data_IF_188892287536
#
_entry.id   IF_188892287536
#
_cell.length_a   1.000
_cell.length_b   1.000
_cell.length_c   1.000
_cell.angle_alpha   90.00
_cell.angle_beta   90.00
_cell.angle_gamma   90.00
#
_symmetry.space_group_name_H-M   'P 1'
#
loop_
_entity.id
_entity.type
_entity.pdbx_description
1 polymer ?
#
# COMPACT_ATOMS: atom_id res chain seq x y z
N UNK A 1 12.50 -41.02 -0.44
CA UNK A 1 11.55 -40.10 -1.51
C UNK A 1 11.81 -39.20 -0.39
N UNK A 2 12.15 -37.77 0.00
CA UNK A 2 12.28 -37.25 0.46
C UNK A 2 11.11 -35.46 0.32
N UNK A 3 9.97 -35.81 0.95
CA UNK A 3 9.00 -34.59 0.02
C UNK A 3 9.52 -33.46 0.22
N UNK A 4 9.62 -32.63 -0.34
CA UNK A 4 9.36 -31.44 -0.45
C UNK A 4 8.32 -30.63 0.42
N UNK A 5 8.84 -29.81 1.30
CA UNK A 5 7.57 -29.27 2.37
C UNK A 5 6.58 -28.65 1.78
N UNK A 6 5.14 -28.73 1.41
CA UNK A 6 4.36 -27.96 0.85
C UNK A 6 4.27 -26.15 1.36
N UNK A 7 4.47 -25.67 0.45
CA UNK A 7 4.51 -24.07 1.12
C UNK A 7 3.20 -23.61 1.78
N UNK A 8 3.69 -23.16 2.43
CA UNK A 8 2.29 -22.32 3.50
C UNK A 8 1.09 -21.44 2.51
N UNK A 9 0.18 -21.12 3.65
CA UNK A 9 -0.86 -20.84 2.83
C UNK A 9 -0.31 -19.42 2.67
N UNK A 10 0.42 -18.48 3.38
CA UNK A 10 1.06 -17.58 3.39
C UNK A 10 1.57 -17.01 2.13
N UNK A 11 2.40 -18.27 1.76
CA UNK A 11 3.63 -17.99 0.52
C UNK A 11 2.55 -18.38 -0.40
N UNK A 12 1.61 -19.30 -0.59
CA UNK A 12 1.36 -19.44 -1.62
C UNK A 12 0.03 -18.33 -2.53
N UNK A 13 -0.66 -17.61 -1.17
CA UNK A 13 -1.19 -15.89 -1.59
C UNK A 13 -0.25 -15.31 -1.81
N UNK A 14 0.78 -14.87 -1.61
CA UNK A 14 1.81 -14.23 -1.44
C UNK A 14 2.25 -14.63 -3.17
N UNK A 15 2.51 -15.72 -3.60
CA UNK A 15 3.78 -16.07 -4.94
C UNK A 15 2.01 -15.72 -6.45
N UNK A 16 1.06 -15.64 -6.04
CA UNK A 16 -0.28 -15.23 -6.67
C UNK A 16 -0.08 -13.41 -7.04
N UNK A 17 -0.44 -13.35 -5.83
CA UNK A 17 -0.45 -11.90 -6.28
C UNK A 17 0.72 -10.51 -6.11
N UNK A 18 1.61 -11.19 -6.26
CA UNK A 18 3.31 -10.67 -6.22
C UNK A 18 3.27 -10.24 -7.47
N UNK A 19 3.04 -10.10 -8.65
CA UNK A 19 3.51 -10.04 -9.85
C UNK A 19 2.30 -8.50 -9.94
N UNK A 20 1.39 -8.44 -8.90
CA UNK A 20 0.31 -7.36 -9.02
C UNK A 20 1.11 -5.89 -8.54
N UNK A 21 1.90 -6.66 -7.48
CA UNK A 21 2.10 -5.76 -6.40
C UNK A 21 3.52 -4.82 -6.67
N UNK A 22 3.11 -3.75 -6.89
CA UNK A 22 3.92 -2.36 -7.13
C UNK A 22 4.63 -1.57 -6.16
N UNK A 23 6.24 -1.20 -5.66
CA UNK A 23 6.06 0.18 -4.75
C UNK A 23 5.93 1.31 -5.14
N UNK A 24 5.02 2.61 -4.62
CA UNK A 24 4.99 3.43 -5.08
C UNK A 24 6.11 4.60 -4.26
N UNK A 25 6.54 5.40 -5.64
CA UNK A 25 6.69 6.36 -4.82
C UNK A 25 6.79 7.89 -5.03
N UNK A 26 6.31 9.02 -4.48
CA UNK A 26 6.04 10.47 -4.58
C UNK A 26 6.74 11.02 -4.22
N UNK A 27 7.72 11.45 -5.84
CA UNK A 27 8.70 12.87 -4.92
C UNK A 27 8.17 14.00 -4.35
N UNK A 28 8.04 14.33 -3.19
CA UNK A 28 7.54 15.97 -2.77
C UNK A 28 8.78 16.97 -3.43
N UNK A 29 8.00 18.43 -3.30
CA UNK A 29 8.32 19.60 -3.85
C UNK A 29 9.88 19.60 -2.65
N UNK A 30 11.32 19.82 -2.98
CA UNK A 30 12.26 20.32 -2.03
C UNK A 30 11.34 21.95 -1.61
N UNK A 31 11.24 21.75 -0.24
CA UNK A 31 11.11 23.18 0.02
C UNK A 31 12.43 24.18 -0.01
N UNK A 32 11.77 25.36 -0.84
CA UNK A 32 13.25 26.22 -1.19
C UNK A 32 13.80 26.51 0.16
N UNK A 33 15.35 26.59 0.00
CA UNK A 33 16.50 26.88 1.06
C UNK A 33 15.70 28.03 1.66
N UNK A 34 15.50 28.33 2.92
CA UNK A 34 15.50 29.58 3.81
C UNK A 34 16.50 30.40 3.17
N UNK A 35 15.54 31.83 2.36
CA UNK A 35 16.72 33.08 2.03
C UNK A 35 17.76 33.16 3.69
N UNK A 36 19.02 32.70 3.61
CA UNK A 36 19.79 33.56 4.55
C UNK A 36 19.67 32.79 5.93
N UNK A 37 20.02 31.29 5.95
CA UNK A 37 20.39 31.04 7.38
C UNK A 37 22.15 30.85 7.03
N UNK A 38 22.87 31.29 7.98
CA UNK A 38 24.43 30.86 8.47
C UNK A 38 24.38 29.12 7.82
N UNK A 39 25.36 28.85 7.48
CA UNK A 39 26.21 27.66 6.91
C UNK A 39 26.79 27.28 8.29
N UNK A 40 26.22 26.81 9.01
CA UNK A 40 27.12 25.66 10.23
C UNK A 40 27.34 24.21 8.95
N UNK A 41 28.94 24.89 9.50
CA UNK A 41 29.65 23.28 9.32
C UNK A 41 29.68 21.93 9.17
N UNK A 42 29.32 20.95 8.62
CA UNK A 42 28.83 19.88 8.70
C UNK A 42 29.93 19.35 9.24
N UNK A 43 29.51 18.28 10.43
CA UNK A 43 30.33 17.46 11.53
C UNK A 43 30.49 16.33 10.47
N UNK A 44 31.98 15.92 11.02
CA UNK A 44 32.68 14.69 9.84
C UNK A 44 31.56 13.46 10.58
N UNK A 45 30.87 12.55 9.80
CA UNK A 45 30.01 11.30 10.60
C UNK A 45 28.35 11.04 10.67
N UNK A 46 28.21 12.27 9.90
CA UNK A 46 26.66 12.19 9.71
C UNK A 46 26.19 11.66 8.17
N UNK A 47 25.64 10.78 8.12
CA UNK A 47 24.77 10.06 6.55
C UNK A 47 24.23 11.26 6.63
N UNK A 48 24.03 12.72 5.35
CA UNK A 48 23.30 13.08 5.07
C UNK A 48 22.19 12.13 4.48
N UNK A 49 21.40 11.89 5.02
CA UNK A 49 19.75 11.29 4.48
C UNK A 49 19.59 12.64 3.08
N UNK A 50 19.65 12.19 1.62
CA UNK A 50 19.33 13.45 0.65
C UNK A 50 18.03 13.56 1.24
N UNK A 51 17.88 14.96 1.25
CA UNK A 51 16.58 15.51 1.54
C UNK A 51 15.61 16.08 0.64
N UNK A 52 15.22 14.57 -0.01
CA UNK A 52 13.95 14.39 -0.74
C UNK A 52 13.37 13.49 0.52
N UNK A 53 12.38 13.78 0.70
CA UNK A 53 11.28 12.96 1.18
C UNK A 53 10.37 12.46 0.17
N UNK A 54 11.01 11.50 -0.19
CA UNK A 54 9.74 10.42 -0.60
C UNK A 54 8.69 10.06 0.39
N UNK A 55 7.91 10.33 -0.34
CA UNK A 55 6.06 9.38 0.06
C UNK A 55 6.57 7.87 -0.36
N UNK A 56 7.41 7.06 0.84
CA UNK A 56 7.28 5.10 -0.07
C UNK A 56 5.55 4.40 0.64
N UNK A 57 5.31 4.07 -0.52
CA UNK A 57 4.39 2.95 -0.19
C UNK A 57 4.39 1.91 -1.01
N UNK A 58 2.93 1.15 -1.55
CA UNK A 58 3.01 -0.09 -1.95
C UNK A 58 1.54 0.73 -2.91
N UNK A 59 1.72 -0.43 -4.19
CA UNK A 59 -0.08 -0.34 -5.04
C UNK A 59 -0.07 -1.28 -5.46
N UNK A 60 -1.16 -1.95 -5.88
CA UNK A 60 -1.91 -3.01 -6.49
C UNK A 60 -2.33 -3.04 -7.92
N UNK A 61 -1.49 -3.60 -9.34
CA UNK A 61 -2.53 -3.61 -10.54
C UNK A 61 -3.76 -4.27 -10.88
N UNK A 62 -4.70 -3.87 -10.78
CA UNK A 62 -5.88 -4.06 -11.56
C UNK A 62 -6.37 -4.10 -12.09
N UNK A 63 -5.96 -3.44 -12.95
CA UNK A 63 -6.00 -3.76 -14.58
C UNK A 63 -5.26 -4.14 -15.59
N UNK A 64 -4.63 -4.81 -16.44
CA UNK A 64 -3.89 -5.09 -17.48
C UNK A 64 -3.92 -4.24 -18.05
N UNK A 65 -4.24 -2.85 -18.65
CA UNK A 65 -3.77 -1.81 -18.96
C UNK A 65 -2.96 -1.21 -17.46
N UNK A 66 -2.86 -1.58 -17.15
CA UNK A 66 -1.70 -0.84 -16.13
C UNK A 66 -2.49 0.53 -15.04
N UNK A 67 -3.72 0.28 -15.04
CA UNK A 67 -4.43 0.65 -13.82
C UNK A 67 -4.03 0.13 -11.98
N UNK A 68 -3.22 1.34 -11.22
CA UNK A 68 -2.85 0.89 -10.00
C UNK A 68 -3.39 1.51 -9.11
N UNK A 69 -4.23 0.95 -7.82
CA UNK A 69 -4.63 1.41 -6.88
C UNK A 69 -3.61 1.47 -5.99
N UNK A 70 -3.51 2.98 -5.35
CA UNK A 70 -3.13 3.09 -3.68
C UNK A 70 -3.76 3.93 -3.04
N UNK A 71 -2.68 4.19 -1.82
CA UNK A 71 -3.54 5.58 -1.07
C UNK A 71 -3.45 6.80 -1.13
N UNK A 72 -3.72 7.52 -1.03
CA UNK A 72 -3.67 9.25 -1.53
C UNK A 72 -2.59 9.63 -0.45
N UNK A 73 -2.72 9.43 0.54
CA UNK A 73 -1.60 10.03 1.86
C UNK A 73 -0.29 9.67 1.08
N UNK A 74 0.21 8.34 0.56
CA UNK A 74 0.73 7.80 -0.11
C UNK A 74 1.81 9.07 -0.86
N UNK A 75 0.78 9.55 -2.19
CA UNK A 75 1.20 10.43 -3.35
C UNK A 75 0.74 12.07 -2.96
N UNK A 76 0.01 12.38 -2.06
CA UNK A 76 -0.25 13.60 -1.47
C UNK A 76 0.55 14.75 -1.38
N UNK A 77 1.05 16.00 -2.30
CA UNK A 77 1.62 16.47 -2.34
C UNK A 77 2.84 16.19 -3.20
N UNK A 78 2.98 14.77 -3.42
CA UNK A 78 3.80 14.16 -4.77
C UNK A 78 4.27 15.14 -5.97
N UNK A 79 5.11 15.99 -7.07
CA UNK A 79 5.16 16.83 -7.98
C UNK A 79 5.12 15.94 -9.06
N UNK A 80 5.65 14.44 -8.95
CA UNK A 80 5.88 13.06 -9.71
C UNK A 80 5.53 11.95 -8.92
N UNK A 81 5.28 10.99 -9.64
CA UNK A 81 4.45 9.37 -9.04
C UNK A 81 5.65 8.41 -9.70
N UNK A 82 6.17 7.84 -9.11
CA UNK A 82 7.05 6.44 -9.72
C UNK A 82 6.68 5.35 -9.18
N UNK A 83 6.37 4.24 -10.24
CA UNK A 83 6.07 2.70 -9.34
C UNK A 83 7.11 2.02 -10.17
N UNK A 84 7.32 0.59 -9.36
CA UNK A 84 8.58 0.23 -9.80
C UNK A 84 7.89 -1.27 -9.88
N UNK A 85 7.49 -2.35 -10.47
CA UNK A 85 7.19 -3.12 -10.82
C UNK A 85 7.80 -4.72 -10.26
N UNK A 86 7.16 -5.83 -10.23
CA UNK A 86 7.98 -6.64 -9.54
C UNK A 86 9.65 -7.33 -10.46
N UNK A 87 8.85 -7.38 -12.16
CA UNK A 87 10.91 -7.24 -12.52
C UNK A 87 11.47 -6.60 -12.51
N UNK A 88 11.52 -5.55 -11.29
CA UNK A 88 12.86 -4.17 -11.56
C UNK A 88 12.48 -3.24 -12.14
N UNK A 89 11.48 -2.77 -13.23
CA UNK A 89 11.15 -2.06 -13.93
C UNK A 89 10.65 -0.75 -13.38
N UNK A 90 11.09 0.42 -13.48
CA UNK A 90 10.30 1.74 -13.18
C UNK A 90 9.33 2.13 -14.27
N UNK A 91 8.25 3.16 -13.83
CA UNK A 91 7.83 4.05 -14.79
C UNK A 91 7.09 5.39 -14.30
N UNK A 92 7.16 5.98 -14.63
CA UNK A 92 6.38 7.42 -14.50
C UNK A 92 4.76 7.15 -14.04
N UNK A 93 4.13 7.32 -13.73
CA UNK A 93 2.72 7.03 -12.92
C UNK A 93 2.00 8.88 -13.17
N UNK A 94 0.84 8.82 -13.89
CA UNK A 94 0.23 9.47 -14.02
C UNK A 94 -1.26 9.34 -13.00
N UNK A 95 -1.71 10.31 -12.20
CA UNK A 95 -2.88 10.42 -11.09
C UNK A 95 -4.20 10.67 -12.16
N UNK A 96 -4.90 9.15 -12.22
CA UNK A 96 -6.17 9.51 -12.69
C UNK A 96 -7.40 9.78 -11.76
N UNK A 97 -7.56 9.87 -10.57
CA UNK A 97 -8.40 10.09 -9.81
C UNK A 97 -8.44 10.33 -8.45
N UNK A 98 -8.62 10.56 -7.65
CA UNK A 98 -8.48 10.86 -5.94
C UNK A 98 -9.88 10.60 -5.31
N UNK A 99 -9.68 10.02 -4.46
CA UNK A 99 -10.92 9.90 -3.32
C UNK A 99 -10.76 9.75 -1.84
N UNK A 100 -10.34 11.52 -1.98
CA UNK A 100 -10.34 11.49 -0.30
C UNK A 100 -11.16 11.04 0.59
N UNK A 101 -12.07 10.65 0.61
CA UNK A 101 -13.41 10.19 1.84
C UNK A 101 -12.92 8.86 1.93
N UNK A 102 -11.73 7.75 0.97
CA UNK A 102 -11.69 7.39 1.01
C UNK A 102 -10.24 6.42 1.30
N UNK A 103 -9.18 7.60 1.23
CA UNK A 103 -7.57 7.63 1.07
C UNK A 103 -7.54 6.55 0.31
N UNK A 104 -8.02 7.25 -1.34
CA UNK A 104 -7.56 6.12 -2.04
C UNK A 104 -6.97 6.88 -3.78
N UNK A 105 -6.19 6.12 -4.25
CA UNK A 105 -6.20 6.97 -5.54
C UNK A 105 -5.33 6.19 -6.65
N UNK A 106 -6.12 6.85 -7.90
CA UNK A 106 -5.69 5.61 -9.22
C UNK A 106 -4.88 6.32 -9.59
N UNK A 107 -3.40 5.20 -9.89
CA UNK A 107 -2.24 5.94 -11.07
C UNK A 107 -2.38 5.00 -12.26
N UNK A 108 -2.18 5.26 -13.49
CA UNK A 108 -1.91 4.87 -14.81
C UNK A 108 -0.57 4.95 -14.77
N UNK A 109 0.37 3.96 -14.87
CA UNK A 109 1.46 3.47 -14.75
C UNK A 109 2.07 3.93 -16.63
N UNK A 110 2.93 4.48 -17.15
CA UNK A 110 3.27 4.82 -18.45
C UNK A 110 3.88 4.01 -19.19
N UNK A 111 4.65 3.07 -18.58
CA UNK A 111 5.26 1.48 -19.04
C UNK A 111 5.06 0.53 -18.23
N UNK A 112 4.87 -0.31 -19.04
CA UNK A 112 4.14 -1.65 -18.71
C UNK A 112 5.12 -2.46 -18.50
N UNK A 113 6.01 -3.64 -17.94
CA UNK A 113 6.57 -4.45 -17.97
C UNK A 113 5.45 -5.69 -19.15
N UNK A 114 6.18 -6.80 -20.07
CA UNK A 114 5.67 -7.29 -21.15
C UNK A 114 4.82 -8.71 -20.49
N UNK A 115 4.55 -9.26 -18.96
CA UNK A 115 4.20 -10.17 -18.23
C UNK A 115 3.14 -9.41 -17.04
N UNK A 116 3.16 -7.99 -17.44
CA UNK A 116 2.35 -7.24 -16.55
C UNK A 116 0.99 -8.33 -16.00
N UNK A 117 0.69 -8.81 -14.71
CA UNK A 117 -0.51 -9.24 -14.32
C UNK A 117 -1.17 -8.48 -13.64
N UNK A 118 -2.66 -8.34 -13.64
CA UNK A 118 -3.63 -7.44 -12.89
C UNK A 118 -4.22 -8.62 -11.55
N UNK A 119 -3.97 -8.44 -10.20
CA UNK A 119 -4.68 -8.81 -9.45
C UNK A 119 -5.90 -9.39 -9.73
N UNK A 120 -6.27 -10.31 -9.26
CA UNK A 120 -7.58 -11.12 -8.66
C UNK A 120 -8.12 -10.14 -7.65
N UNK A 121 -9.39 -9.87 -7.92
CA UNK A 121 -10.70 -8.78 -6.92
C UNK A 121 -11.67 -9.86 -6.58
N UNK A 122 -11.73 -9.58 -4.95
CA UNK A 122 -12.86 -10.58 -4.78
C UNK A 122 -13.67 -9.55 -3.93
N UNK A 123 -15.19 -9.73 -3.86
CA UNK A 123 -15.66 -8.85 -2.37
C UNK A 123 -15.38 -9.61 -1.40
N UNK A 124 -15.60 -8.45 -0.57
CA UNK A 124 -15.51 -8.79 0.97
C UNK A 124 -16.28 -8.76 1.49
N UNK A 125 -17.80 -8.72 0.86
CA UNK A 125 -18.70 -9.13 2.03
C UNK A 125 -19.39 -10.42 2.54
N UNK A 126 -18.14 -11.22 1.89
CA UNK A 126 -18.43 -12.53 2.82
C UNK A 126 -17.43 -13.14 4.01
N UNK A 127 -16.57 -12.00 4.44
CA UNK A 127 -15.53 -11.98 4.97
C UNK A 127 -16.24 -11.90 6.72
N UNK A 128 -15.45 -12.71 7.29
CA UNK A 128 -15.58 -12.69 9.02
C UNK A 128 -14.65 -12.62 9.90
N UNK A 129 -14.89 -12.21 10.91
CA UNK A 129 -13.45 -12.12 12.02
C UNK A 129 -13.10 -13.71 12.41
N UNK A 130 -11.81 -13.98 12.28
CA UNK A 130 -10.74 -15.24 11.79
C UNK A 130 -10.50 -15.37 10.76
N UNK A 131 -10.81 -15.04 9.51
CA UNK A 131 -11.00 -15.30 8.10
C UNK A 131 -9.41 -15.06 7.77
N UNK A 132 -8.76 -15.80 7.56
CA UNK A 132 -7.35 -15.73 7.12
C UNK A 132 -7.02 -14.80 5.91
N UNK A 133 -5.76 -13.64 6.36
CA UNK A 133 -5.67 -12.98 5.24
C UNK A 133 -4.14 -12.31 5.44
N UNK A 134 -3.48 -12.32 4.21
CA UNK A 134 -2.02 -11.67 4.13
C UNK A 134 -2.19 -10.51 3.50
N UNK A 135 -1.19 -9.22 4.16
CA UNK A 135 -0.57 -7.92 3.59
C UNK A 135 0.46 -7.94 3.28
N UNK A 136 0.30 -7.44 2.38
CA UNK A 136 1.81 -7.48 1.22
C UNK A 136 2.20 -5.85 0.69
N UNK A 137 3.53 -5.61 1.11
CA UNK A 137 3.80 -3.96 0.53
C UNK A 137 5.17 -4.24 0.74
N UNK A 138 5.62 -2.76 0.67
CA UNK A 138 7.44 -2.47 1.00
C UNK A 138 7.14 -1.84 2.16
N UNK A 139 7.57 -2.25 3.67
CA UNK A 139 7.57 -1.39 4.87
C UNK A 139 8.76 -1.17 4.71
N UNK A 140 8.73 0.15 4.75
CA UNK A 140 10.23 1.34 4.68
C UNK A 140 10.96 1.23 3.10
N UNK A 141 10.04 0.52 2.64
CA UNK A 141 10.82 0.74 1.17
C UNK A 141 11.26 -0.32 1.12
N UNK A 142 11.59 -1.66 2.01
CA UNK A 142 11.82 -2.85 2.00
C UNK A 142 10.77 -3.50 1.59
N UNK A 143 11.57 -4.43 0.51
CA UNK A 143 10.70 -5.84 0.50
C UNK A 143 10.59 -5.83 -1.48
N UNK A 144 9.29 -6.92 -1.13
CA UNK A 144 8.38 -6.84 -0.99
C UNK A 144 8.00 -7.64 0.40
N UNK A 145 7.76 -7.27 1.00
CA UNK A 145 7.37 -8.20 2.33
C UNK A 145 5.80 -8.24 2.36
N UNK A 146 5.74 -10.05 3.37
CA UNK A 146 4.52 -10.43 3.48
C UNK A 146 4.45 -11.28 5.00
N UNK A 147 3.04 -10.58 5.12
CA UNK A 147 2.83 -10.73 6.83
C UNK A 147 1.12 -11.86 6.73
N UNK A 148 1.07 -12.58 7.53
CA UNK A 148 -0.11 -13.45 8.08
C UNK A 148 -0.44 -13.29 8.92
N UNK A 149 -2.18 -13.06 8.89
CA UNK A 149 -2.99 -12.67 10.31
C UNK A 149 -4.41 -13.01 9.82
N UNK A 150 -5.28 -12.79 10.41
CA UNK A 150 -7.02 -12.81 10.06
C UNK A 150 -7.78 -11.54 10.32
N UNK A 151 -8.92 -11.41 9.57
CA UNK A 151 -9.48 -10.58 9.90
C UNK A 151 -9.87 -10.38 11.91
N UNK A 152 -10.11 -8.97 11.93
CA UNK A 152 -9.80 -9.34 13.53
C UNK A 152 -11.68 -8.08 13.86
N UNK A 153 -12.34 -7.24 12.65
CA UNK A 153 -13.43 -7.08 12.80
C UNK A 153 -13.78 -6.51 11.64
N UNK A 154 -14.99 -6.36 11.49
CA UNK A 154 -15.23 -5.33 10.20
C UNK A 154 -16.33 -3.91 10.55
N UNK A 155 -16.56 -2.76 9.62
CA UNK A 155 -17.34 -2.09 9.47
C UNK A 155 -16.68 -0.97 10.68
N UNK A 156 -15.18 -0.98 10.49
CA UNK A 156 -14.47 -0.10 11.54
C UNK A 156 -14.60 1.49 11.26
N UNK A 157 -14.53 2.11 12.12
CA UNK A 157 -13.86 3.68 11.96
C UNK A 157 -12.74 3.94 12.28
N UNK A 158 -12.04 4.47 11.54
CA UNK A 158 -10.47 4.94 12.21
C UNK A 158 -10.24 6.51 11.83
N UNK A 159 -9.98 7.81 13.04
CA UNK A 159 -9.79 9.20 12.33
C UNK A 159 -8.67 9.09 12.29
N UNK A 160 -7.77 9.02 11.29
CA UNK A 160 -6.13 9.90 11.16
C UNK A 160 -6.33 10.73 11.90
N UNK A 161 -4.97 11.26 12.76
CA UNK A 161 -4.74 12.27 13.44
C UNK A 161 -4.47 13.61 12.81
N UNK A 162 -3.57 13.25 11.31
CA UNK A 162 -3.54 14.13 10.16
C UNK A 162 -4.33 14.22 9.48
N UNK A 163 -5.37 13.28 8.87
CA UNK A 163 -6.25 14.42 7.67
C UNK A 163 -7.35 14.08 7.90
N UNK A 164 -7.61 14.61 9.54
CA UNK A 164 -8.77 14.94 10.07
C UNK A 164 -10.61 13.90 9.67
N UNK A 165 -10.43 13.74 8.94
CA UNK A 165 -11.42 12.85 8.05
C UNK A 165 -11.64 11.26 8.98
N UNK A 166 -12.87 10.96 8.95
CA UNK A 166 -12.66 9.63 9.47
C UNK A 166 -12.82 8.58 8.45
N UNK A 167 -11.94 7.57 8.14
CA UNK A 167 -12.53 6.31 7.53
C UNK A 167 -13.21 5.67 7.99
N UNK A 168 -14.31 5.30 7.02
CA UNK A 168 -15.37 3.97 7.51
C UNK A 168 -15.45 3.09 6.50
N UNK A 169 -16.46 2.29 7.32
CA UNK A 169 -16.20 0.48 6.62
C UNK A 169 -14.91 -0.04 6.62
N UNK A 170 -14.33 0.27 7.55
CA UNK A 170 -12.72 -0.44 7.60
C UNK A 170 -12.94 -2.15 7.91
N UNK A 171 -12.07 -2.81 7.31
CA UNK A 171 -11.26 -4.10 7.76
C UNK A 171 -10.65 -3.62 8.39
N UNK A 172 -10.67 -4.15 9.89
CA UNK A 172 -9.88 -4.47 10.57
C UNK A 172 -9.08 -5.59 10.15
N UNK A 173 -7.54 -5.75 11.26
CA UNK A 173 -7.12 -6.86 10.72
C UNK A 173 -5.58 -7.17 11.98
N UNK A 174 -4.61 -8.26 11.92
CA UNK A 174 -3.76 -8.25 12.65
C UNK A 174 -2.56 -8.68 11.92
N UNK A 175 -2.56 -8.93 10.63
CA UNK A 175 -1.36 -9.18 10.26
C UNK A 175 -0.23 -7.91 10.28
N UNK A 176 0.75 -8.45 10.44
CA UNK A 176 2.11 -6.96 10.80
C UNK A 176 2.32 -6.02 9.61
N UNK A 177 1.89 -4.88 10.01
CA UNK A 177 1.68 -3.65 8.71
C UNK A 177 2.22 -2.63 9.13
N UNK A 178 3.38 -2.42 8.59
CA UNK A 178 4.11 -1.04 9.25
C UNK A 178 4.06 0.40 7.89
N UNK A 179 4.44 1.63 8.55
CA UNK A 179 4.77 2.66 7.08
C UNK A 179 5.14 1.67 5.89
N UNK A 180 4.32 2.27 4.35
CA UNK A 180 5.18 1.45 3.24
C UNK A 180 4.82 0.57 3.08
N UNK A 181 3.89 -0.12 4.00
CA UNK A 181 2.72 -1.38 3.56
C UNK A 181 1.28 -0.69 3.12
N UNK A 182 1.06 0.84 3.07
CA UNK A 182 -0.18 1.97 2.67
C UNK A 182 -0.04 1.47 1.41
N UNK A 183 -1.60 1.44 0.65
CA UNK A 183 -1.72 1.04 -0.49
C UNK A 183 -1.92 -0.43 -0.88
N UNK A 184 -1.09 -1.34 -0.36
CA UNK A 184 -0.77 -2.47 -0.87
C UNK A 184 -1.94 -3.29 -0.63
N UNK A 185 -2.04 -4.65 -1.19
CA UNK A 185 -3.46 -5.37 -0.95
C UNK A 185 -3.35 -6.27 0.30
N UNK A 186 -4.28 -6.64 0.70
CA UNK A 186 -4.55 -7.35 1.85
C UNK A 186 -5.85 -8.34 1.08
N UNK A 187 -5.28 -9.67 0.76
CA UNK A 187 -5.58 -10.61 0.42
C UNK A 187 -6.00 -11.80 0.86
N UNK A 188 -6.85 -13.00 0.50
CA UNK A 188 -7.28 -14.27 1.04
C UNK A 188 -6.70 -14.95 0.96
N UNK A 189 -6.48 -16.15 1.70
CA UNK A 189 -5.65 -17.58 1.45
C UNK A 189 -5.35 -18.06 0.07
N UNK A 190 -6.42 -17.14 -1.05
CA UNK A 190 -6.44 -17.46 -2.39
C UNK A 190 -5.70 -16.79 -3.06
N UNK A 191 -5.18 -15.79 -1.78
CA UNK A 191 -4.28 -14.02 -3.08
C UNK A 191 -5.44 -13.44 -3.84
N UNK A 192 -6.47 -13.32 -3.41
CA UNK A 192 -7.40 -12.61 -4.11
C UNK A 192 -7.47 -11.34 -3.13
N UNK A 193 -7.52 -10.57 -3.75
CA UNK A 193 -7.53 -8.49 -3.23
C UNK A 193 -8.83 -8.29 -2.32
N UNK A 194 -8.71 -8.70 -1.44
CA UNK A 194 -10.44 -8.00 -0.41
C UNK A 194 -10.00 -6.61 0.05
N UNK A 195 -8.98 -6.17 0.27
CA UNK A 195 -8.98 -4.37 0.87
C UNK A 195 -7.39 -4.12 0.15
N UNK A 196 -7.55 -2.75 0.32
CA UNK A 196 -6.11 -1.98 0.43
C UNK A 196 -6.01 -1.96 2.16
N UNK A 197 -4.62 -1.41 2.38
CA UNK A 197 -4.23 -1.46 3.61
C UNK A 197 -4.06 -0.16 3.37
N UNK A 198 -4.80 0.54 4.60
CA UNK A 198 -4.52 1.99 4.49
C UNK A 198 -3.80 2.69 5.66
N UNK A 199 -4.20 2.31 7.24
CA UNK A 199 -3.81 2.72 8.41
C UNK A 199 -3.50 2.07 9.20
N UNK A 200 -2.87 1.80 10.81
CA UNK A 200 -2.17 1.41 11.54
C UNK A 200 -2.97 2.28 13.04
N UNK A 201 -3.05 1.53 13.62
CA UNK A 201 -3.69 2.59 15.05
C UNK A 201 -2.47 2.25 15.87
N UNK A 202 -1.54 3.77 15.89
CA UNK A 202 -1.00 3.61 16.60
C UNK A 202 -1.60 5.18 17.28
N UNK A 203 -1.36 5.17 18.84
CA UNK A 203 -1.73 5.67 20.28
C UNK A 203 -0.47 6.87 20.25
N UNK A 204 0.60 6.44 19.95
CA UNK A 204 1.89 6.92 19.80
C UNK A 204 2.41 7.38 18.70
N UNK A 205 3.85 8.57 18.97
CA UNK A 205 4.42 8.76 17.70
C UNK A 205 5.04 8.21 17.24
N UNK A 206 5.57 7.01 17.66
CA UNK A 206 6.13 5.76 17.52
C UNK A 206 5.83 5.55 15.90
N UNK A 207 4.85 5.53 15.82
CA UNK A 207 4.22 4.96 14.29
C UNK A 207 4.75 2.95 14.30
N UNK A 208 4.46 2.56 15.48
CA UNK A 208 5.21 1.22 15.75
C UNK A 208 3.36 0.12 15.08
N UNK A 209 3.51 -0.48 14.72
CA UNK A 209 2.50 -1.78 14.81
C UNK A 209 1.93 -2.13 15.95
N UNK A 210 0.82 -1.96 16.47
CA UNK A 210 0.48 -3.02 17.57
C UNK A 210 -0.80 -4.05 18.07
N UNK A 211 -0.48 -4.51 16.60
CA UNK A 211 -2.10 -5.56 15.99
C UNK A 211 -3.27 -5.02 15.34
N UNK A 212 -3.01 -4.01 15.17
CA UNK A 212 -4.40 -3.16 14.89
C UNK A 212 -3.61 -2.84 13.29
N UNK A 213 -4.02 -3.35 12.62
CA UNK A 213 -4.35 -2.66 10.96
C UNK A 213 -5.21 -2.45 10.29
N UNK A 214 -5.93 -1.68 9.39
CA UNK A 214 -6.97 -1.25 8.47
C UNK A 214 -6.86 -1.18 7.06
N UNK A 215 -7.98 -2.00 6.87
CA UNK A 215 -7.85 -1.88 4.96
C UNK A 215 -8.94 -1.15 4.58
N UNK A 216 -9.45 -0.31 3.13
CA UNK A 216 -10.38 -0.48 2.56
C UNK A 216 -10.96 -1.19 2.16
N UNK A 217 -12.32 -1.75 2.03
CA UNK A 217 -12.62 -2.64 1.66
C UNK A 217 -13.00 -2.66 -0.15
N UNK A 218 -12.16 -3.51 -0.55
CA UNK A 218 -12.09 -3.79 -2.40
C UNK A 218 -13.21 -3.30 -3.19
N UNK A 219 -14.40 -3.60 -2.43
CA UNK A 219 -15.55 -3.17 -3.20
C UNK A 219 -16.25 -1.78 -3.36
N UNK A 220 -15.12 -0.91 -2.25
CA UNK A 220 -15.18 0.38 -2.40
C UNK A 220 -13.98 0.67 -3.27
N UNK A 221 -12.88 0.53 -2.85
CA UNK A 221 -11.58 0.50 -4.32
C UNK A 221 -12.30 0.48 -5.32
N UNK A 222 -12.46 -0.69 -5.80
CA UNK A 222 -12.94 -1.15 -7.34
C UNK A 222 -13.81 0.05 -7.97
N UNK A 223 -14.69 0.76 -6.89
CA UNK A 223 -16.02 1.71 -7.87
C UNK A 223 -15.02 2.78 -8.27
N UNK A 224 -13.61 3.22 -7.05
CA UNK A 224 -12.84 4.19 -7.42
C UNK A 224 -12.37 4.04 -8.58
N UNK A 225 -12.39 2.93 -9.26
CA UNK A 225 -11.50 2.48 -10.57
C UNK A 225 -12.34 2.35 -11.63
N UNK A 226 -13.66 2.23 -11.65
CA UNK A 226 -14.96 1.93 -12.66
C UNK A 226 -15.17 0.41 -12.62
N UNK A 227 -14.93 -0.25 -11.84
CA UNK A 227 -15.21 -1.44 -11.98
C UNK A 227 -15.92 -2.03 -11.41
N UNK A 228 -16.99 -2.95 -12.28
CA UNK A 228 -18.42 -3.29 -11.69
C UNK A 228 -18.36 -3.80 -10.65
N UNK A 229 -19.29 -3.90 -9.65
CA UNK A 229 -19.42 -4.71 -8.27
C UNK A 229 -19.22 -5.92 -8.77
N UNK A 230 -18.92 -7.01 -7.46
CA UNK A 230 -18.23 -8.89 -8.24
C UNK A 230 -19.75 -9.20 -8.01
#
# INVERSE_FOLDING_TARGET
>A
LEQEPLPSMARRAADRVLPSVVRVEGEMARPAPPRAAPRIRPQPGGEELDGSSLGVGTGVVVVDSGLILTNLHVIEGAREVRVTFHTGLESPADIVSLHPDQDLAVLKARRLPDDLQAATLRSSADLGPGDQVVAIGFPFGIGPSVSAGVVSGLEREFRSPKHGRPLARLIQFDAAANPGNSGGPLVTADGEVVGIVTAILNPTSAHTFLGIGFAVPIDSAAAAVGIPPF
#
